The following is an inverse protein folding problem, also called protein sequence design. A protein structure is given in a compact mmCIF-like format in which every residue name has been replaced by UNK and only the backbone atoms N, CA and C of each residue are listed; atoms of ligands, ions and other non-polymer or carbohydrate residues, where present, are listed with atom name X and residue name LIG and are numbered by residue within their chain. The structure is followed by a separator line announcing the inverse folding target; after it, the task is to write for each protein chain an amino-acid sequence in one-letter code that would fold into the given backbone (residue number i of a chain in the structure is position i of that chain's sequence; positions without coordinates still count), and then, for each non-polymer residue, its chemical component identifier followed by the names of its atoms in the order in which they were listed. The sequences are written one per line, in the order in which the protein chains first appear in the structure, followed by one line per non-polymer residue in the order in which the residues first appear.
data_IF_441259662973
#
_entry.id   IF_441259662973
#
_cell.length_a   1.000
_cell.length_b   1.000
_cell.length_c   1.000
_cell.angle_alpha   90.00
_cell.angle_beta   90.00
_cell.angle_gamma   90.00
#
_symmetry.space_group_name_H-M   'P 1'
#
loop_
_entity.id
_entity.type
_entity.pdbx_description
1 polymer ?
#
# COMPACT_ATOMS: atom_id res chain seq x y z
N UNK A 1 -6.61 16.63 -12.73
CA UNK A 1 -7.01 16.59 -11.69
C UNK A 1 -5.93 16.39 -10.60
N UNK A 2 -5.35 17.28 -9.57
CA UNK A 2 -4.99 17.57 -8.89
C UNK A 2 -5.08 15.78 -7.93
N UNK A 3 -3.60 15.41 -7.52
CA UNK A 3 -3.86 14.17 -6.45
C UNK A 3 -3.91 14.61 -5.03
N UNK A 4 -4.32 13.95 -4.46
CA UNK A 4 -4.83 14.55 -2.78
C UNK A 4 -3.29 14.08 -2.27
N UNK A 5 -2.49 14.90 -1.78
CA UNK A 5 -0.93 14.50 -1.25
C UNK A 5 -1.03 13.36 -0.08
N UNK A 6 -2.10 13.30 0.82
CA UNK A 6 -2.37 12.45 1.34
C UNK A 6 -2.25 11.29 1.21
N UNK A 7 -3.13 10.80 0.11
CA UNK A 7 -2.76 9.54 -0.78
C UNK A 7 -1.88 9.20 -1.12
N UNK A 8 -1.03 10.34 -1.85
CA UNK A 8 0.62 10.10 -2.12
C UNK A 8 1.52 9.69 -1.30
N UNK A 9 1.29 10.48 0.25
CA UNK A 9 1.85 10.00 0.98
C UNK A 9 1.99 8.43 1.82
N UNK A 10 0.41 7.81 1.77
CA UNK A 10 -0.40 6.51 1.85
C UNK A 10 0.31 5.59 1.05
N UNK A 11 0.20 5.55 -0.18
CA UNK A 11 1.35 5.17 -1.35
C UNK A 11 2.37 5.05 -1.23
N UNK A 12 3.24 5.92 -0.87
CA UNK A 12 4.87 5.77 -0.46
C UNK A 12 5.26 5.02 0.63
N UNK A 13 4.44 5.36 1.64
CA UNK A 13 4.48 4.42 2.88
C UNK A 13 4.51 3.32 2.87
N UNK A 14 3.16 2.96 2.31
CA UNK A 14 2.86 1.12 1.66
C UNK A 14 4.39 0.65 0.89
N UNK A 15 4.49 1.52 0.00
CA UNK A 15 5.95 0.76 -1.02
C UNK A 15 7.12 0.69 -0.13
N UNK A 16 7.54 1.99 0.95
CA UNK A 16 8.13 1.45 1.93
C UNK A 16 8.40 0.44 2.86
N UNK A 17 7.20 -0.30 3.74
CA UNK A 17 7.14 -1.09 3.85
C UNK A 17 6.82 -2.39 3.33
N UNK A 18 6.03 -2.20 1.43
CA UNK A 18 6.68 -3.56 1.50
C UNK A 18 8.32 -3.92 0.88
N UNK A 19 9.41 -3.00 0.86
CA UNK A 19 10.16 -3.20 0.44
C UNK A 19 10.92 -3.53 1.79
N UNK A 20 10.47 -3.11 2.78
CA UNK A 20 11.27 -3.53 3.87
C UNK A 20 10.86 -5.23 4.37
N UNK A 21 9.75 -5.53 3.68
CA UNK A 21 9.64 -7.16 3.98
C UNK A 21 10.22 -8.15 2.86
N UNK A 22 11.61 -7.79 2.23
CA UNK A 22 12.18 -8.12 1.37
C UNK A 22 11.49 -8.36 -0.07
N UNK A 23 10.31 -7.56 -0.43
CA UNK A 23 9.43 -7.42 -1.79
C UNK A 23 10.65 -6.62 -3.04
N UNK A 24 11.40 -6.98 -3.61
CA UNK A 24 12.09 -6.25 -4.74
C UNK A 24 11.51 -5.90 -5.68
N UNK A 25 10.43 -6.72 -6.19
CA UNK A 25 9.52 -6.54 -6.82
C UNK A 25 8.05 -7.06 -6.56
N UNK A 26 7.06 -5.74 -7.10
CA UNK A 26 5.68 -5.55 -6.05
C UNK A 26 4.52 -6.34 -7.10
N UNK A 27 5.20 -6.96 -7.71
CA UNK A 27 4.21 -7.88 -8.67
C UNK A 27 4.58 -9.58 -7.30
N UNK A 28 5.43 -9.25 -7.47
CA UNK A 28 5.69 -10.72 -6.02
C UNK A 28 4.73 -11.01 -5.21
N UNK A 29 4.70 -9.21 -4.39
CA UNK A 29 4.50 -9.16 -2.95
C UNK A 29 2.17 -9.09 -3.57
N UNK A 30 2.28 -8.17 -4.34
CA UNK A 30 0.87 -8.82 -5.15
C UNK A 30 0.42 -10.14 -5.22
N UNK A 31 1.25 -11.18 -5.86
CA UNK A 31 0.70 -12.53 -6.35
C UNK A 31 0.67 -13.43 -4.75
N UNK A 32 1.66 -12.91 -3.97
CA UNK A 32 1.36 -14.18 -2.48
C UNK A 32 0.53 -13.12 -1.66
N UNK A 33 0.23 -12.19 -1.80
CA UNK A 33 -0.82 -11.59 -0.77
C UNK A 33 -2.20 -11.52 -1.94
N UNK A 34 -2.23 -12.32 -2.88
CA UNK A 34 -3.72 -12.21 -3.92
C UNK A 34 -4.02 -10.69 -4.01
N UNK A 35 -3.93 -9.87 -3.83
CA UNK A 35 -4.10 -8.80 -4.25
C UNK A 35 -3.69 -8.30 -6.02
N UNK A 36 -4.92 -7.77 -6.57
CA UNK A 36 -4.75 -7.20 -8.13
C UNK A 36 -3.46 -6.29 -7.87
N UNK A 37 -2.38 -6.52 -9.16
CA UNK A 37 -1.39 -5.50 -9.44
C UNK A 37 -1.53 -4.28 -10.04
N UNK A 38 -3.01 -4.01 -11.02
CA UNK A 38 -3.61 -2.88 -11.14
C UNK A 38 -3.57 -1.85 -10.11
N UNK A 39 -4.54 -2.81 -9.07
CA UNK A 39 -4.90 -2.01 -7.93
C UNK A 39 -3.84 -1.83 -7.11
N UNK A 40 -2.81 -2.71 -7.35
CA UNK A 40 -1.90 -2.37 -5.69
C UNK A 40 -1.11 -1.11 -6.95
N UNK A 41 -0.44 -0.94 -7.95
CA UNK A 41 -0.54 -0.13 -8.54
C UNK A 41 -0.38 1.70 -8.18
N UNK A 42 -1.75 1.37 -8.40
CA UNK A 42 -2.83 2.64 -8.43
C UNK A 42 -2.63 3.24 -6.74
N UNK A 43 -2.67 1.90 -5.84
CA UNK A 43 -2.88 2.92 -4.19
C UNK A 43 -0.96 3.50 -4.11
N UNK A 44 -0.27 2.74 -4.74
CA UNK A 44 0.86 3.25 -4.51
C UNK A 44 1.44 4.33 -5.21
N UNK A 45 0.89 4.85 -6.14
CA UNK A 45 1.10 5.98 -6.69
C UNK A 45 0.02 6.60 -6.34
N UNK A 46 -0.63 6.93 -5.12
CA UNK A 46 -1.60 8.37 -4.44
C UNK A 46 -3.14 8.15 -5.40
N UNK A 47 -3.43 7.19 -5.95
CA UNK A 47 -4.98 7.04 -6.66
C UNK A 47 -6.21 6.53 -5.50
N UNK A 48 -6.93 7.18 -5.80
CA UNK A 48 -7.88 6.72 -4.52
C UNK A 48 -8.54 5.18 -4.64
N UNK A 49 -8.41 4.81 -3.78
CA UNK A 49 -8.86 3.51 -3.67
C UNK A 49 -10.06 3.31 -2.07
N UNK A 50 -10.56 2.03 -2.06
CA UNK A 50 -11.36 1.58 -1.42
C UNK A 50 -10.87 1.43 0.15
N UNK A 51 -11.40 2.06 1.31
CA UNK A 51 -10.72 1.08 2.75
C UNK A 51 -10.70 -0.17 2.75
N UNK A 52 -11.51 -0.98 2.21
CA UNK A 52 -11.28 -2.48 2.01
C UNK A 52 -10.04 -2.89 1.41
N UNK A 53 -9.40 -2.10 0.26
CA UNK A 53 -8.16 -2.44 -0.19
C UNK A 53 -6.82 -1.98 1.13
N UNK A 54 -7.07 -1.03 1.50
CA UNK A 54 -5.70 -0.55 2.13
C UNK A 54 -5.79 -1.69 3.48
N UNK A 55 -6.95 -1.79 3.99
CA UNK A 55 -6.90 -3.20 5.41
C UNK A 55 -6.49 -4.01 4.75
N UNK A 56 -6.19 -4.75 3.70
CA UNK A 56 -5.75 -5.62 3.05
C UNK A 56 -4.82 -5.42 3.06
N UNK A 57 -4.07 -4.86 2.40
CA UNK A 57 -2.94 -4.25 2.40
C UNK A 57 -1.71 -4.33 3.83
N UNK A 58 -2.71 -3.50 5.09
CA UNK A 58 -1.98 -3.33 5.86
C UNK A 58 -1.88 -5.33 6.84
N UNK A 59 -3.18 -5.68 6.61
CA UNK A 59 -3.41 -7.11 6.79
C UNK A 59 -2.25 -8.38 6.20
N UNK A 60 -1.62 -7.86 4.52
CA UNK A 60 -0.62 -8.25 4.08
C UNK A 60 0.81 -7.85 4.81
N UNK A 61 1.16 -6.54 5.37
CA UNK A 61 2.37 -6.18 5.61
C UNK A 61 2.07 -6.48 7.08
N UNK A 62 1.34 -7.25 8.15
CA UNK A 62 1.00 -7.25 9.18
C UNK A 62 1.39 -6.07 10.22
N UNK A 63 0.60 -4.77 9.80
CA UNK A 63 0.96 -3.57 10.31
C UNK A 63 -1.08 -3.50 10.89
N UNK A 64 -0.80 -2.94 11.62
CA UNK A 64 -2.23 -2.08 12.10
C UNK A 64 -2.37 -0.92 11.98
N UNK A 65 -3.77 -0.41 11.74
CA UNK A 65 -4.11 1.09 11.11
C UNK A 65 -2.99 1.72 12.12
N UNK A 66 -3.09 1.95 13.42
CA UNK A 66 -3.17 2.92 14.40
C UNK A 66 -1.08 2.97 14.10
N UNK A 67 -0.42 1.85 13.97
CA UNK A 67 0.91 1.98 13.81
C UNK A 67 1.25 2.43 12.92
N UNK A 68 0.83 1.59 11.58
CA UNK A 68 0.79 2.66 10.41
C UNK A 68 0.72 3.96 9.80
N UNK A 69 -0.24 4.75 10.69
CA UNK A 69 -0.49 6.27 10.51
C UNK A 69 0.36 6.90 11.58
N UNK A 70 0.71 6.57 12.74
CA UNK A 70 1.76 6.95 13.87
C UNK A 70 3.29 7.15 13.22
N UNK A 71 3.47 6.45 11.91
CA UNK A 71 4.94 6.58 11.32
C UNK A 71 4.63 7.21 9.70
N UNK A 72 3.29 7.78 9.75
CA UNK A 72 2.96 8.51 8.14
C UNK A 72 3.41 10.60 8.28
#
# INVERSE_FOLDING_TARGET
MEQDNRLVSIGAKLKELIKAKGYVNMEHFAHDHQINRVTLYKVLNGSNFQMSTFLKLLDALDIDMKNFFLEL
#
